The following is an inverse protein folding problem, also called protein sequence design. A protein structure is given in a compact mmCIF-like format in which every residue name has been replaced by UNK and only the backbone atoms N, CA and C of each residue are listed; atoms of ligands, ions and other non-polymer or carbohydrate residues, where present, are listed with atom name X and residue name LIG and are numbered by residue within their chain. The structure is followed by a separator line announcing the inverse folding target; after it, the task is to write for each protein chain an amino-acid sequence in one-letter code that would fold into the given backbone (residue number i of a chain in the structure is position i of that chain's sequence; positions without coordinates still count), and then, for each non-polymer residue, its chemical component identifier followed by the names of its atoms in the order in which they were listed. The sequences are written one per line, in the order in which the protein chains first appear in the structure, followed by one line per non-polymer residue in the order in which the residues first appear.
data_IF_598881317231
#
_entry.id   IF_598881317231
#
_cell.length_a   1.000
_cell.length_b   1.000
_cell.length_c   1.000
_cell.angle_alpha   90.00
_cell.angle_beta   90.00
_cell.angle_gamma   90.00
#
_symmetry.space_group_name_H-M   'P 1'
#
loop_
_entity.id
_entity.type
_entity.pdbx_description
1 polymer ?
#
# COMPACT_ATOMS: atom_id res chain seq x y z
N UNK A 1 -45.94 -19.85 25.42
CA UNK A 1 -44.12 -20.00 25.33
C UNK A 1 -43.84 -20.85 24.42
N UNK A 2 -43.93 -20.61 23.39
CA UNK A 2 -43.46 -21.58 22.32
C UNK A 2 -41.98 -21.19 22.56
N UNK A 3 -41.61 -22.24 23.05
CA UNK A 3 -40.12 -22.43 22.60
C UNK A 3 -38.97 -22.13 21.51
N UNK A 4 -38.66 -21.15 20.97
CA UNK A 4 -38.09 -21.06 20.34
C UNK A 4 -36.58 -21.69 19.78
N UNK A 5 -37.09 -22.74 19.09
CA UNK A 5 -36.07 -23.69 19.19
C UNK A 5 -35.37 -23.30 17.59
N UNK A 6 -33.94 -23.70 17.65
CA UNK A 6 -32.96 -23.26 16.35
C UNK A 6 -33.49 -23.60 15.44
N UNK A 7 -34.77 -24.31 14.76
CA UNK A 7 -34.97 -25.13 13.82
C UNK A 7 -35.88 -24.45 13.12
N UNK A 8 -36.83 -23.59 13.53
CA UNK A 8 -37.90 -22.58 13.32
C UNK A 8 -37.64 -22.17 11.93
N UNK A 9 -38.94 -22.33 10.60
CA UNK A 9 -38.36 -21.91 9.37
C UNK A 9 -38.70 -20.05 9.19
N UNK A 10 -38.96 -19.40 10.21
CA UNK A 10 -38.84 -18.35 10.22
C UNK A 10 -37.54 -17.42 10.52
N UNK A 11 -36.75 -18.45 11.08
CA UNK A 11 -35.19 -17.96 11.42
C UNK A 11 -34.51 -18.01 10.52
N UNK A 12 -34.60 -19.26 9.30
CA UNK A 12 -33.90 -19.52 8.54
C UNK A 12 -33.49 -18.46 7.66
N UNK A 13 -33.68 -17.85 7.00
CA UNK A 13 -33.80 -16.73 6.06
C UNK A 13 -32.92 -15.66 6.55
N UNK A 14 -33.31 -15.20 8.25
CA UNK A 14 -32.53 -14.49 8.95
C UNK A 14 -30.56 -14.71 8.90
N UNK A 15 -30.99 -16.09 9.15
CA UNK A 15 -29.60 -17.00 9.55
C UNK A 15 -28.50 -17.01 8.05
N UNK A 16 -29.17 -17.19 6.94
CA UNK A 16 -28.43 -17.17 5.71
C UNK A 16 -28.19 -15.19 4.99
N UNK A 17 -28.80 -14.61 5.60
CA UNK A 17 -28.31 -13.12 5.28
C UNK A 17 -27.60 -12.80 6.42
N UNK A 18 -27.34 -13.25 7.32
CA UNK A 18 -25.96 -13.12 8.19
C UNK A 18 -25.27 -13.95 7.61
N UNK A 19 -24.97 -15.01 7.22
CA UNK A 19 -24.21 -15.66 6.53
C UNK A 19 -23.37 -15.08 5.13
N UNK A 20 -24.41 -14.68 4.54
CA UNK A 20 -24.10 -14.08 3.48
C UNK A 20 -23.12 -12.53 3.60
N UNK A 21 -23.91 -12.11 4.40
CA UNK A 21 -22.82 -11.02 5.22
C UNK A 21 -21.71 -10.88 5.70
N UNK A 22 -21.46 -11.75 6.54
CA UNK A 22 -19.88 -12.42 6.80
C UNK A 22 -19.50 -13.15 5.83
N UNK A 23 -19.57 -13.52 4.94
CA UNK A 23 -19.22 -14.64 3.97
C UNK A 23 -18.32 -13.13 2.82
N UNK A 24 -19.18 -11.53 2.36
CA UNK A 24 -18.78 -11.12 1.75
C UNK A 24 -17.48 -10.37 2.19
N UNK A 25 -18.09 -9.70 3.85
CA UNK A 25 -16.67 -9.26 4.80
C UNK A 25 -15.72 -10.00 4.88
N UNK A 26 -15.59 -10.98 4.55
CA UNK A 26 -14.12 -12.23 4.66
C UNK A 26 -13.66 -12.06 3.20
N UNK A 27 -14.11 -12.14 2.11
CA UNK A 27 -13.98 -11.42 0.85
C UNK A 27 -13.25 -10.66 0.62
N UNK A 28 -13.86 -9.09 1.13
CA UNK A 28 -13.35 -8.41 1.02
C UNK A 28 -11.60 -8.42 1.84
N UNK A 29 -12.07 -8.93 3.22
CA UNK A 29 -10.42 -8.83 4.06
C UNK A 29 -9.41 -9.63 3.31
N UNK A 30 -9.63 -10.78 2.40
CA UNK A 30 -9.00 -11.51 1.77
C UNK A 30 -8.41 -10.76 0.61
N UNK A 31 -9.46 -9.91 -0.37
CA UNK A 31 -9.01 -9.25 -1.40
C UNK A 31 -8.55 -7.98 -1.28
N UNK A 32 -8.01 -7.43 -0.21
CA UNK A 32 -7.26 -6.35 0.65
C UNK A 32 -5.89 -6.53 0.92
N UNK A 33 -5.91 -7.91 1.61
CA UNK A 33 -4.47 -8.93 1.88
C UNK A 33 -3.80 -9.08 0.49
N UNK A 34 -4.64 -9.92 0.05
CA UNK A 34 -3.94 -10.10 -1.82
C UNK A 34 -3.26 -9.19 -2.21
N UNK A 35 -4.14 -7.80 -2.60
CA UNK A 35 -3.60 -6.75 -3.10
C UNK A 35 -2.44 -6.37 -2.44
N UNK A 36 -2.29 -5.99 -0.84
CA UNK A 36 -0.88 -5.86 -0.48
C UNK A 36 0.15 -6.91 -0.39
N UNK A 37 -0.26 -7.98 -0.66
CA UNK A 37 0.78 -8.63 -1.24
C UNK A 37 1.47 -8.79 -2.62
N UNK A 38 0.75 -8.82 -3.38
CA UNK A 38 0.96 -8.88 -4.94
C UNK A 38 1.34 -7.05 -5.07
N UNK A 39 0.91 -6.17 -4.86
CA UNK A 39 1.08 -5.09 -5.20
C UNK A 39 1.73 -4.13 -4.55
N UNK A 40 3.06 -2.67 -4.75
CA UNK A 40 3.34 -2.44 -3.56
C UNK A 40 2.53 -1.15 -3.37
N UNK A 41 1.93 -0.70 -2.01
CA UNK A 41 0.86 0.42 -2.18
C UNK A 41 1.59 1.73 -2.08
N UNK A 42 2.74 2.22 -2.25
CA UNK A 42 2.93 3.43 -2.71
C UNK A 42 3.29 3.35 -4.20
N UNK A 43 3.96 2.22 -5.10
CA UNK A 43 4.12 2.91 -6.41
C UNK A 43 2.91 1.88 -7.57
N UNK A 44 1.86 1.23 -6.64
CA UNK A 44 1.55 0.30 -7.54
C UNK A 44 1.43 -0.98 -8.38
N UNK A 45 3.04 -1.00 -8.70
CA UNK A 45 3.63 -1.91 -9.38
C UNK A 45 3.53 -3.31 -8.63
N UNK A 46 3.30 -4.36 -9.59
CA UNK A 46 2.65 -5.44 -9.00
C UNK A 46 4.68 -6.42 -9.08
N UNK A 47 4.44 -7.30 -7.52
CA UNK A 47 5.31 -8.32 -7.75
C UNK A 47 6.07 -8.56 -8.64
N UNK A 48 5.34 -9.32 -9.68
CA UNK A 48 5.94 -9.90 -10.88
C UNK A 48 7.13 -9.00 -11.71
N UNK A 49 7.13 -7.76 -11.48
CA UNK A 49 7.96 -6.82 -12.14
C UNK A 49 9.52 -6.90 -10.96
N UNK A 50 9.44 -7.55 -9.53
CA UNK A 50 10.76 -7.35 -8.84
C UNK A 50 11.32 -9.15 -9.26
N UNK A 51 10.25 -10.26 -9.17
CA UNK A 51 10.48 -11.17 -9.28
C UNK A 51 12.42 -11.94 -10.13
N UNK A 52 12.61 -11.10 -10.75
CA UNK A 52 13.75 -10.60 -11.38
C UNK A 52 15.29 -10.95 -10.62
N UNK A 53 14.80 -10.30 -9.49
CA UNK A 53 15.95 -10.66 -8.34
C UNK A 53 14.93 -11.62 -7.11
N UNK A 54 15.62 -12.36 -6.34
CA UNK A 54 15.38 -13.31 -5.69
C UNK A 54 15.08 -12.20 -4.20
N UNK A 55 13.84 -12.13 -3.50
CA UNK A 55 13.11 -11.26 -2.73
C UNK A 55 12.81 -9.94 -3.24
N UNK A 56 12.84 -9.78 -4.27
CA UNK A 56 12.71 -8.53 -4.92
C UNK A 56 12.01 -7.61 -4.28
N UNK A 57 10.70 -7.97 -4.39
CA UNK A 57 9.37 -7.05 -4.09
C UNK A 57 9.57 -6.96 -2.30
N UNK A 58 9.96 -8.12 -1.51
CA UNK A 58 10.32 -7.96 0.17
C UNK A 58 11.36 -6.89 0.32
N UNK A 59 12.14 -6.79 -0.73
CA UNK A 59 13.40 -5.60 -0.30
C UNK A 59 12.86 -4.27 -0.66
N UNK A 60 11.91 -3.91 -1.81
CA UNK A 60 11.30 -3.39 -2.14
C UNK A 60 10.04 -2.10 -1.24
N UNK A 61 9.61 -3.10 -0.76
CA UNK A 61 8.47 -2.45 0.17
C UNK A 61 9.39 -2.48 1.48
N UNK A 62 10.03 -3.01 2.18
CA UNK A 62 10.61 -2.62 3.46
C UNK A 62 11.82 -1.64 3.24
N UNK A 63 12.51 -1.69 2.20
CA UNK A 63 13.40 -0.36 1.83
C UNK A 63 13.19 0.70 0.85
N UNK A 64 12.78 0.27 0.08
CA UNK A 64 12.31 1.73 -1.23
C UNK A 64 10.96 2.30 -1.12
N UNK A 65 9.95 1.31 -0.36
CA UNK A 65 8.77 1.70 -0.41
C UNK A 65 7.78 1.77 0.94
N UNK A 66 8.81 1.60 1.91
CA UNK A 66 8.28 1.42 3.27
C UNK A 66 7.03 2.66 3.81
N UNK A 67 6.16 2.22 4.22
CA UNK A 67 4.96 2.82 4.72
C UNK A 67 5.24 3.78 5.77
N UNK A 68 6.18 3.08 6.70
CA UNK A 68 6.08 3.41 8.11
C UNK A 68 7.16 4.73 7.71
N UNK A 69 8.03 4.74 6.96
CA UNK A 69 8.96 5.60 6.47
C UNK A 69 8.25 7.32 5.91
N UNK A 70 7.23 6.90 5.59
CA UNK A 70 6.62 8.09 4.16
C UNK A 70 6.02 8.56 5.79
N UNK A 71 5.17 8.02 6.85
CA UNK A 71 4.25 8.46 7.66
C UNK A 71 5.14 9.28 8.66
N UNK A 72 6.67 8.59 9.22
CA UNK A 72 7.92 9.47 9.92
C UNK A 72 8.23 10.48 9.19
N UNK A 73 8.37 10.54 7.95
CA UNK A 73 8.74 11.42 7.12
C UNK A 73 8.03 12.81 7.30
N UNK A 74 6.78 12.32 7.22
CA UNK A 74 5.36 13.06 7.31
C UNK A 74 5.12 13.89 8.66
N UNK A 75 5.82 13.39 9.65
CA UNK A 75 5.95 13.49 11.07
C UNK A 75 7.13 14.50 11.69
N UNK A 76 8.17 13.96 10.54
CA UNK A 76 9.35 14.74 10.62
C UNK A 76 9.05 16.35 10.48
N UNK A 77 8.75 16.90 9.17
CA UNK A 77 8.38 17.54 8.25
C UNK A 77 7.94 18.61 9.26
N UNK A 78 6.34 17.81 9.96
CA UNK A 78 5.30 19.10 10.86
C UNK A 78 6.26 19.70 12.70
N UNK A 79 6.88 18.53 12.68
CA UNK A 79 7.57 18.94 13.86
C UNK A 79 9.30 19.71 13.70
N UNK A 80 9.95 19.99 12.45
CA UNK A 80 10.93 20.85 12.20
C UNK A 80 10.44 21.99 11.93
N UNK A 81 11.51 22.62 12.35
CA UNK A 81 10.97 24.04 11.63
C UNK A 81 11.60 24.31 10.46
N UNK A 82 10.46 25.12 9.97
CA UNK A 82 10.61 25.62 8.35
C UNK A 82 12.01 26.27 7.49
N UNK A 83 12.73 26.98 8.57
CA UNK A 83 14.05 27.33 8.06
C UNK A 83 14.84 26.73 8.05
N UNK A 84 15.31 25.30 8.58
CA UNK A 84 15.86 24.35 8.78
C UNK A 84 15.24 23.36 8.23
N UNK A 85 14.68 23.56 6.61
CA UNK A 85 14.28 22.31 5.71
C UNK A 85 15.63 22.69 4.86
N UNK A 86 15.99 21.69 4.32
CA UNK A 86 16.76 20.98 3.03
C UNK A 86 15.57 21.45 1.87
N UNK A 87 16.68 21.55 0.72
CA UNK A 87 15.52 21.86 -0.98
C UNK A 87 14.59 20.75 -0.72
N UNK A 88 14.79 19.90 -0.68
CA UNK A 88 13.91 18.41 -0.91
C UNK A 88 12.78 18.65 -0.13
N UNK A 89 13.15 18.71 1.05
CA UNK A 89 12.39 18.84 2.33
C UNK A 89 11.04 20.02 1.57
N UNK A 90 11.65 21.35 1.33
CA UNK A 90 10.91 22.62 1.14
C UNK A 90 10.01 22.13 0.13
N UNK A 91 10.12 21.72 -1.20
CA UNK A 91 10.10 21.20 -2.53
C UNK A 91 8.23 19.92 -1.54
N UNK A 92 8.61 19.23 -0.97
CA UNK A 92 7.63 18.44 -0.17
C UNK A 92 6.51 19.26 0.53
N UNK A 93 7.22 20.07 1.53
CA UNK A 93 6.61 21.06 1.87
C UNK A 93 5.03 21.70 1.54
N UNK A 94 5.70 22.53 0.38
CA UNK A 94 5.26 23.52 -0.43
C UNK A 94 4.00 22.51 -0.85
N UNK A 95 4.57 21.22 -1.81
CA UNK A 95 3.54 20.55 -1.83
C UNK A 95 2.18 19.86 -0.96
N UNK A 96 2.77 19.91 -0.04
CA UNK A 96 1.66 19.40 0.93
C UNK A 96 0.80 20.29 1.22
N UNK A 97 1.36 22.07 1.57
CA UNK A 97 0.65 22.82 1.87
C UNK A 97 -0.67 22.76 0.37
N UNK A 98 -0.08 22.92 -0.69
CA UNK A 98 -1.12 23.03 -1.63
C UNK A 98 -1.98 21.47 -2.04
N UNK A 99 -1.80 20.71 -0.94
CA UNK A 99 -2.62 19.07 -0.94
C UNK A 99 -2.77 19.36 -2.29
N UNK A 100 -1.02 18.87 -2.92
CA UNK A 100 -0.85 17.93 -4.58
C UNK A 100 -0.05 17.18 -3.60
N UNK A 101 -0.07 15.48 -4.28
CA UNK A 101 0.24 14.38 -3.63
C UNK A 101 1.14 13.85 -4.67
N UNK A 102 1.54 15.04 -6.24
CA UNK A 102 2.05 14.30 -7.47
C UNK A 102 3.37 13.99 -6.91
N UNK A 103 4.23 14.31 -5.75
CA UNK A 103 5.34 14.14 -5.51
C UNK A 103 5.24 11.93 -5.30
N UNK A 104 4.71 11.19 -4.94
CA UNK A 104 4.53 10.33 -4.58
C UNK A 104 4.80 9.68 -6.00
N UNK A 105 5.49 8.98 -6.04
CA UNK A 105 6.03 7.92 -7.11
C UNK A 105 5.26 6.81 -7.95
N UNK A 106 4.12 7.07 -8.04
CA UNK A 106 2.83 6.34 -8.57
C UNK A 106 3.05 5.69 -10.11
N UNK A 107 3.05 4.44 -10.04
CA UNK A 107 3.11 3.67 -11.62
C UNK A 107 4.86 3.92 -12.11
N UNK A 108 5.72 3.94 -10.90
CA UNK A 108 7.16 4.62 -11.03
C UNK A 108 7.89 3.81 -9.90
N UNK A 109 9.46 3.67 -9.79
CA UNK A 109 9.98 3.30 -9.02
C UNK A 109 11.76 3.40 -9.47
N UNK A 110 12.47 3.79 -8.30
CA UNK A 110 13.90 3.91 -8.37
C UNK A 110 14.20 2.76 -9.50
N UNK A 111 14.08 1.43 -9.38
CA UNK A 111 14.81 0.96 -10.02
C UNK A 111 14.33 0.76 -11.65
N UNK A 112 13.13 1.09 -11.74
CA UNK A 112 12.62 1.23 -13.38
C UNK A 112 13.31 2.28 -13.96
N UNK A 113 13.68 3.31 -13.50
CA UNK A 113 14.31 4.51 -13.94
C UNK A 113 15.22 4.63 -14.15
N UNK A 114 16.32 3.65 -13.48
CA UNK A 114 17.44 3.82 -13.53
C UNK A 114 18.08 2.39 -14.58
N UNK A 115 17.09 1.38 -14.88
CA UNK A 115 17.33 0.08 -15.24
C UNK A 115 18.16 -0.31 -16.33
N UNK A 116 17.99 0.93 -17.28
CA UNK A 116 18.89 0.91 -18.53
C UNK A 116 20.52 1.33 -17.94
N UNK A 117 20.74 2.20 -17.15
CA UNK A 117 21.67 2.85 -16.79
C UNK A 117 22.53 1.39 -15.81
N UNK A 118 22.11 0.81 -14.43
CA UNK A 118 22.43 -0.32 -14.12
C UNK A 118 22.48 -1.41 -14.77
N UNK A 119 21.92 -1.43 -15.80
CA UNK A 119 22.23 -2.70 -16.65
C UNK A 119 23.35 -2.90 -17.77
N UNK A 120 23.65 -1.38 -18.09
CA UNK A 120 24.36 -0.84 -19.31
C UNK A 120 26.08 -0.47 -18.57
N UNK A 121 26.44 -1.32 -17.46
CA UNK A 121 27.75 -1.25 -16.79
C UNK A 121 28.57 -2.21 -17.21
N UNK A 122 28.18 -3.32 -18.27
CA UNK A 122 29.37 -4.05 -19.07
C UNK A 122 28.97 -3.93 -20.43
N UNK A 123 29.55 -3.17 -20.92
CA UNK A 123 29.95 -2.98 -22.41
C UNK A 123 31.03 -1.62 -22.60
N UNK A 124 32.23 -1.71 -21.66
CA UNK A 124 33.17 -1.23 -22.48
C UNK A 124 34.67 -1.94 -22.02
#
# INVERSE_FOLDING_TARGET
MTHLTPFDPFFRPLQGLIIDAFGELRDQLESVKENMESNCFICGMPSDYFDSVPHGFDVHVDKEHNLANYMFFLMHLINKDETEYTGQETYVWNMYQQRCWDFFPVGDCFRKQYEEELSGGSSS
#
